data_IF_459741041961
#
_entry.id   IF_459741041961
#
_cell.length_a   1.000
_cell.length_b   1.000
_cell.length_c   1.000
_cell.angle_alpha   90.00
_cell.angle_beta   90.00
_cell.angle_gamma   90.00
#
_symmetry.space_group_name_H-M   'P 1'
#
loop_
_entity.id
_entity.type
_entity.pdbx_description
1 polymer ?
#
# COMPACT_ATOMS: atom_id res chain seq x y z
N UNK A 1 -6.94 1.57 14.79
CA UNK A 1 -6.00 1.40 14.06
C UNK A 1 -6.05 0.11 12.97
N UNK A 2 -6.49 -0.44 11.64
CA UNK A 2 -6.12 -1.59 11.15
C UNK A 2 -5.03 -2.20 11.38
N UNK A 3 -4.61 -3.47 11.28
CA UNK A 3 -3.26 -3.62 11.02
C UNK A 3 -2.59 -3.96 9.78
N UNK A 4 -1.06 -3.17 9.34
CA UNK A 4 -0.53 -3.40 8.45
C UNK A 4 0.19 -4.34 8.13
N UNK A 5 0.08 -5.29 7.28
CA UNK A 5 1.22 -6.29 6.64
C UNK A 5 1.32 -5.83 5.31
N UNK A 6 2.84 -6.51 5.14
CA UNK A 6 3.37 -6.53 3.62
C UNK A 6 1.79 -7.77 2.51
N UNK A 7 1.85 -6.77 1.52
CA UNK A 7 1.06 -7.66 0.37
C UNK A 7 1.23 -7.28 -0.81
N UNK A 8 0.10 -7.87 -2.00
CA UNK A 8 0.60 -7.59 -2.84
C UNK A 8 -0.97 -7.49 -4.19
N UNK A 9 -1.01 -7.39 -4.99
CA UNK A 9 -2.39 -6.79 -5.91
C UNK A 9 -1.91 -8.08 -6.92
N UNK A 10 -2.97 -8.74 -7.13
CA UNK A 10 -3.16 -9.81 -8.35
C UNK A 10 -3.82 -9.26 -9.46
N UNK A 11 -5.11 -8.32 -8.52
CA UNK A 11 -5.57 -7.99 -10.05
C UNK A 11 -5.53 -6.51 -10.04
N UNK A 12 -4.28 -6.64 -10.86
CA UNK A 12 -4.13 -5.25 -11.39
C UNK A 12 -5.21 -4.82 -12.56
N UNK A 13 -5.70 -3.37 -12.91
CA UNK A 13 -6.71 -2.35 -13.76
C UNK A 13 -6.52 -3.04 -14.87
N UNK A 14 -7.47 -2.70 -15.68
CA UNK A 14 -7.70 -3.15 -16.89
C UNK A 14 -7.68 -1.39 -18.00
N UNK A 15 -8.06 -1.00 -18.84
CA UNK A 15 -8.17 0.39 -19.13
C UNK A 15 -9.79 0.43 -18.69
N UNK A 16 -10.74 -0.31 -18.73
CA UNK A 16 -12.14 0.44 -18.32
C UNK A 16 -11.94 0.83 -16.48
N UNK A 17 -11.32 0.11 -15.76
CA UNK A 17 -10.86 0.72 -14.41
C UNK A 17 -10.51 2.15 -14.42
N UNK A 18 -9.47 2.34 -15.56
CA UNK A 18 -8.71 3.51 -15.81
C UNK A 18 -9.73 4.58 -16.07
N UNK A 19 -10.48 4.23 -17.08
CA UNK A 19 -11.75 5.09 -17.61
C UNK A 19 -12.37 5.64 -16.22
N UNK A 20 -13.20 4.62 -15.61
CA UNK A 20 -14.00 4.80 -14.57
C UNK A 20 -13.27 5.30 -13.41
N UNK A 21 -11.78 5.48 -13.10
CA UNK A 21 -11.24 6.51 -11.85
C UNK A 21 -10.98 7.62 -12.86
N UNK A 22 -10.89 8.01 -14.00
CA UNK A 22 -11.11 9.17 -14.49
C UNK A 22 -12.63 9.62 -14.62
N UNK A 23 -13.64 9.09 -14.30
CA UNK A 23 -15.09 9.92 -14.40
C UNK A 23 -15.65 10.72 -13.53
N UNK A 24 -16.64 11.51 -13.52
CA UNK A 24 -17.31 12.11 -12.53
C UNK A 24 -17.83 11.34 -11.55
N UNK A 25 -18.22 10.24 -11.85
CA UNK A 25 -18.81 9.13 -10.62
C UNK A 25 -17.70 8.75 -9.35
N UNK A 26 -16.71 8.39 -9.94
CA UNK A 26 -15.47 8.06 -8.67
C UNK A 26 -14.84 9.66 -8.37
N UNK A 27 -14.62 10.67 -9.38
CA UNK A 27 -13.95 11.64 -8.46
C UNK A 27 -14.70 12.83 -8.08
N UNK A 28 -16.12 13.04 -8.35
CA UNK A 28 -16.97 13.80 -7.33
C UNK A 28 -17.67 12.85 -6.46
N UNK A 29 -18.24 12.04 -6.76
CA UNK A 29 -18.92 11.52 -5.80
C UNK A 29 -18.37 10.64 -5.15
N UNK A 30 -18.01 9.12 -5.18
CA UNK A 30 -17.22 8.22 -4.53
C UNK A 30 -16.12 8.92 -3.90
N UNK A 31 -15.09 8.97 -4.68
CA UNK A 31 -13.71 9.38 -3.63
C UNK A 31 -14.18 9.98 -2.49
N UNK A 32 -14.54 11.56 -2.75
CA UNK A 32 -15.09 12.36 -1.95
C UNK A 32 -15.67 12.32 -0.77
N UNK A 33 -16.56 11.18 -1.31
CA UNK A 33 -17.66 10.67 0.42
C UNK A 33 -16.67 9.63 0.90
N UNK A 34 -16.08 8.91 0.60
CA UNK A 34 -15.06 7.82 1.29
C UNK A 34 -13.95 8.85 2.29
N UNK A 35 -13.39 9.74 1.81
CA UNK A 35 -12.60 10.96 2.71
C UNK A 35 -13.21 11.39 3.25
N UNK A 36 -14.38 12.14 2.71
CA UNK A 36 -15.24 12.70 4.12
C UNK A 36 -15.66 11.84 5.26
N UNK A 37 -16.10 10.76 4.74
CA UNK A 37 -16.47 9.49 5.97
C UNK A 37 -15.28 9.41 6.63
N UNK A 38 -13.92 8.88 6.19
CA UNK A 38 -12.90 8.84 7.45
C UNK A 38 -11.97 9.60 7.88
N UNK A 39 -12.47 11.45 7.54
CA UNK A 39 -12.06 12.21 7.81
C UNK A 39 -10.73 12.49 7.38
N UNK A 40 -10.83 12.32 6.19
CA UNK A 40 -9.21 12.19 5.75
C UNK A 40 -8.03 11.55 6.54
N UNK A 41 -8.24 10.51 6.85
CA UNK A 41 -7.63 9.90 8.00
C UNK A 41 -7.08 8.05 7.70
N UNK A 42 -5.56 7.76 7.41
CA UNK A 42 -5.55 6.40 7.20
C UNK A 42 -5.85 5.51 8.19
N UNK A 43 -6.47 4.13 7.82
CA UNK A 43 -6.88 3.65 8.80
C UNK A 43 -6.31 2.39 9.39
N UNK A 44 -4.42 2.69 8.82
CA UNK A 44 -3.63 2.04 9.28
C UNK A 44 -2.70 2.82 10.40
N UNK A 45 -2.18 3.97 9.52
CA UNK A 45 -1.30 4.58 10.69
C UNK A 45 -1.55 5.72 11.46
N UNK A 46 -2.95 5.65 11.04
CA UNK A 46 -3.82 7.06 11.26
C UNK A 46 -2.99 8.70 11.08
N UNK A 47 -2.21 8.50 10.10
CA UNK A 47 -1.75 9.88 9.32
C UNK A 47 -3.21 10.69 8.72
N UNK A 48 -3.49 11.98 9.29
CA UNK A 48 -4.61 12.76 8.38
C UNK A 48 -3.81 13.67 7.31
N UNK A 49 -4.19 13.88 6.85
CA UNK A 49 -4.02 15.05 5.52
C UNK A 49 -5.35 15.40 4.80
N UNK A 50 -5.61 16.61 4.25
CA UNK A 50 -6.94 16.77 2.92
C UNK A 50 -6.21 16.58 2.04
N UNK A 51 -4.91 16.09 1.93
CA UNK A 51 -4.42 16.30 0.50
C UNK A 51 -3.81 15.11 0.22
N UNK A 52 -3.29 14.31 -0.64
CA UNK A 52 -2.51 12.86 -0.58
C UNK A 52 -2.94 12.04 -0.25
N UNK A 53 -3.92 11.75 0.28
CA UNK A 53 -4.90 10.26 0.82
C UNK A 53 -5.58 9.89 -0.72
N UNK A 54 -5.02 8.17 -0.67
CA UNK A 54 -5.86 7.30 -1.82
C UNK A 54 -7.16 6.46 -0.96
N UNK A 55 -7.71 6.18 -1.42
CA UNK A 55 -9.08 5.40 -1.27
C UNK A 55 -8.81 4.44 -1.79
N UNK A 56 -8.43 2.78 -1.28
CA UNK A 56 -8.20 2.08 -1.40
C UNK A 56 -9.89 0.82 -1.52
N UNK A 57 -9.04 -0.34 -2.26
CA UNK A 57 -10.52 -1.48 -2.42
C UNK A 57 -9.57 -2.71 -1.37
N UNK A 58 -10.76 -2.61 -0.40
CA UNK A 58 -10.44 -3.83 0.50
C UNK A 58 -9.72 -4.76 0.10
N UNK A 59 -10.84 -5.48 -0.69
CA UNK A 59 -10.74 -6.59 -1.72
C UNK A 59 -10.46 -7.00 -2.68
N UNK A 60 -9.21 -5.87 -3.06
CA UNK A 60 -8.40 -5.76 -3.99
C UNK A 60 -8.63 -5.47 -5.52
N UNK A 61 -10.28 -5.82 -5.40
CA UNK A 61 -11.14 -5.50 -6.79
C UNK A 61 -11.99 -4.23 -7.07
N UNK A 62 -10.66 -4.03 -7.99
CA UNK A 62 -11.25 -2.22 -8.53
C UNK A 62 -12.69 -2.09 -8.78
N UNK A 63 -13.24 -3.25 -9.56
CA UNK A 63 -14.90 -2.74 -9.56
C UNK A 63 -15.72 -3.12 -8.12
N UNK A 64 -15.34 -3.05 -6.77
CA UNK A 64 -16.49 -3.23 -5.67
C UNK A 64 -16.66 -2.13 -5.40
N UNK A 65 -17.43 -1.10 -5.50
CA UNK A 65 -17.29 0.03 -5.45
C UNK A 65 -18.51 0.18 -3.95
N UNK A 66 -18.73 -0.87 -3.05
CA UNK A 66 -19.11 -0.77 -1.82
C UNK A 66 -18.71 -0.08 -0.89
N UNK A 67 -19.50 1.04 -0.25
CA UNK A 67 -18.44 2.21 0.75
C UNK A 67 -17.84 1.07 1.87
N UNK A 68 -18.27 -0.05 2.24
CA UNK A 68 -17.51 -0.66 3.11
C UNK A 68 -16.80 -1.53 2.92
N UNK A 69 -16.36 -1.82 1.36
CA UNK A 69 -15.17 -2.14 0.75
C UNK A 69 -14.26 -0.99 0.71
N UNK A 70 -14.66 0.36 0.66
CA UNK A 70 -13.64 1.45 0.51
C UNK A 70 -13.28 1.89 1.82
N UNK A 71 -11.39 2.24 1.49
CA UNK A 71 -11.34 2.62 2.79
C UNK A 71 -10.15 4.04 2.42
N UNK A 72 -10.20 5.09 3.18
CA UNK A 72 -8.71 5.86 3.23
C UNK A 72 -7.47 5.44 4.02
N UNK A 73 -6.33 5.56 2.85
CA UNK A 73 -5.48 5.45 3.21
C UNK A 73 -4.02 6.00 3.00
N UNK A 74 -2.83 6.36 3.52
CA UNK A 74 -2.11 7.08 2.74
C UNK A 74 -0.78 6.36 2.17
N UNK A 75 -0.23 7.14 1.65
CA UNK A 75 0.70 6.79 0.67
C UNK A 75 1.71 5.68 1.12
N UNK A 76 2.35 6.11 2.17
CA UNK A 76 2.91 5.00 2.64
C UNK A 76 2.60 3.86 3.08
N UNK A 77 1.36 4.01 3.88
CA UNK A 77 0.53 2.36 4.07
C UNK A 77 0.09 1.47 2.86
N UNK A 78 -0.23 2.32 1.58
CA UNK A 78 -0.53 1.58 0.55
C UNK A 78 1.16 1.17 -0.03
N UNK A 79 1.94 1.70 -0.13
CA UNK A 79 3.33 1.17 -0.65
C UNK A 79 3.37 -0.02 0.13
N UNK A 80 3.47 -0.19 1.31
CA UNK A 80 3.49 -1.20 2.17
C UNK A 80 2.50 -2.95 1.40
N UNK A 81 1.23 -1.98 1.65
CA UNK A 81 0.10 -3.28 1.17
C UNK A 81 0.58 -3.08 -0.46
N UNK A 82 1.00 -2.62 -1.46
CA UNK A 82 1.74 -2.86 -2.70
C UNK A 82 2.99 -3.48 -2.90
N UNK A 83 3.51 -3.87 -1.60
CA UNK A 83 5.07 -4.23 -1.94
C UNK A 83 5.89 -5.10 -2.87
N UNK A 84 5.06 -5.76 -3.69
CA UNK A 84 5.73 -6.26 -5.08
C UNK A 84 6.10 -5.54 -6.10
N UNK A 85 5.15 -3.86 -5.94
CA UNK A 85 5.50 -3.01 -7.16
C UNK A 85 6.66 -1.89 -6.60
N UNK A 86 6.99 -2.11 -5.40
CA UNK A 86 7.65 -0.83 -4.52
C UNK A 86 8.89 -1.60 -4.15
N UNK A 87 8.85 -3.10 -3.79
CA UNK A 87 10.25 -4.10 -3.70
C UNK A 87 10.87 -3.84 -4.58
N UNK A 88 10.07 -5.30 -5.76
CA UNK A 88 10.56 -5.78 -6.64
C UNK A 88 10.85 -4.59 -8.14
N UNK A 89 10.01 -3.97 -8.19
CA UNK A 89 10.24 -3.26 -9.44
C UNK A 89 11.02 -1.89 -8.99
N UNK A 90 10.13 -0.76 -8.30
CA UNK A 90 10.85 0.09 -7.86
C UNK A 90 12.14 0.01 -6.57
N UNK A 91 12.21 -0.84 -5.91
CA UNK A 91 13.59 -1.04 -5.10
C UNK A 91 13.69 0.10 -4.17
N UNK A 92 11.96 0.16 -3.34
CA UNK A 92 12.32 1.55 -2.78
C UNK A 92 11.73 0.97 -1.02
N UNK A 93 11.26 0.13 -1.02
CA UNK A 93 11.09 -0.59 0.46
C UNK A 93 12.28 -2.01 0.66
N UNK A 94 12.66 -2.05 2.06
CA UNK A 94 13.65 -2.93 2.16
C UNK A 94 12.68 -4.04 3.35
N UNK A 95 12.81 -5.32 3.08
CA UNK A 95 12.03 -6.04 4.24
C UNK A 95 12.77 -6.80 5.08
N UNK A 96 12.57 -7.13 6.36
CA UNK A 96 13.15 -7.64 7.59
C UNK A 96 12.40 -8.34 8.26
N UNK A 97 13.21 -9.49 8.92
CA UNK A 97 12.55 -10.64 9.75
C UNK A 97 12.19 -10.21 10.97
N UNK A 98 13.09 -8.99 11.37
CA UNK A 98 12.79 -8.91 13.21
C UNK A 98 12.87 -7.43 13.08
N UNK A 99 11.61 -7.01 13.83
CA UNK A 99 11.36 -5.64 14.36
C UNK A 99 11.27 -5.55 15.68
N UNK A 100 11.55 -4.43 16.25
CA UNK A 100 11.24 -4.05 18.01
C UNK A 100 9.68 -2.99 17.82
N UNK A 101 8.53 -2.86 16.89
CA UNK A 101 7.73 -2.22 16.25
C UNK A 101 6.18 -3.44 15.21
N UNK A 102 5.40 -2.88 15.41
CA UNK A 102 4.91 -3.00 14.52
C UNK A 102 5.10 -2.44 13.22
N UNK A 103 4.79 -3.36 12.39
CA UNK A 103 4.30 -2.42 10.45
C UNK A 103 3.87 -0.71 11.11
N UNK A 104 2.47 -0.79 11.26
CA UNK A 104 1.65 0.61 12.09
C UNK A 104 2.92 1.56 12.60
N UNK A 105 3.48 0.82 13.53
CA UNK A 105 4.15 1.70 14.47
C UNK A 105 5.45 2.34 13.28
N UNK A 106 6.32 1.29 12.69
CA UNK A 106 7.13 1.29 11.75
C UNK A 106 6.97 2.84 10.98
N UNK A 107 5.84 2.84 10.06
CA UNK A 107 5.18 3.47 9.73
C UNK A 107 5.41 5.42 10.10
N UNK A 108 4.67 5.17 11.11
CA UNK A 108 4.54 6.45 12.03
C UNK A 108 5.83 6.54 12.68
N UNK A 109 6.39 5.82 12.80
CA UNK A 109 8.23 6.40 13.63
C UNK A 109 9.47 6.97 12.55
N UNK A 110 9.24 6.28 11.59
CA UNK A 110 9.79 6.95 10.08
C UNK A 110 9.40 7.71 9.58
N UNK A 111 8.23 8.07 9.78
CA UNK A 111 7.28 9.93 9.39
C UNK A 111 8.23 10.58 10.63
N UNK A 112 7.78 10.48 11.66
CA UNK A 112 8.31 11.15 12.86
C UNK A 112 9.88 11.63 12.85
N UNK A 113 10.68 10.74 12.72
CA UNK A 113 12.03 10.61 12.42
C UNK A 113 12.21 11.10 11.55
N UNK A 114 11.89 10.82 10.03
CA UNK A 114 12.03 12.16 9.08
C UNK A 114 11.93 13.18 9.22
N UNK A 115 11.06 13.45 10.07
CA UNK A 115 10.34 15.13 10.29
C UNK A 115 11.62 15.86 10.88
N UNK A 116 12.47 14.95 11.95
CA UNK A 116 13.43 15.34 12.78
C UNK A 116 14.91 15.15 12.03
N UNK A 117 14.46 14.68 10.72
CA UNK A 117 16.00 14.64 9.85
C UNK A 117 16.53 13.81 9.94
N UNK A 118 16.42 12.64 10.69
CA UNK A 118 17.34 11.58 10.91
C UNK A 118 17.11 10.79 9.50
N UNK A 119 18.39 9.76 9.39
CA UNK A 119 18.52 8.90 8.24
C UNK A 119 17.45 7.79 8.45
N UNK A 120 17.49 7.41 7.13
CA UNK A 120 17.60 5.52 7.00
C UNK A 120 18.12 4.88 7.91
N UNK A 121 19.30 4.80 8.29
CA UNK A 121 20.19 3.65 9.21
C UNK A 121 20.12 4.47 10.30
N UNK A 122 19.50 5.15 10.95
CA UNK A 122 19.47 6.04 12.28
C UNK A 122 18.32 5.34 12.37
N UNK A 123 17.23 5.56 11.53
CA UNK A 123 15.67 5.01 11.66
C UNK A 123 15.83 3.51 11.86
N UNK A 124 16.36 2.94 10.88
CA UNK A 124 16.16 1.18 10.81
C UNK A 124 17.12 0.67 11.96
N UNK A 125 17.95 1.42 12.57
CA UNK A 125 18.68 0.66 14.10
C UNK A 125 17.16 1.48 15.52
N UNK A 126 16.91 2.58 14.92
CA UNK A 126 16.08 2.78 15.98
C UNK A 126 14.65 1.61 16.04
N UNK A 127 14.48 0.98 14.84
CA UNK A 127 12.92 0.61 14.81
C UNK A 127 13.69 -1.08 15.14
N UNK A 128 14.70 -1.07 15.22
CA UNK A 128 15.42 -2.35 15.02
C UNK A 128 15.11 -3.61 14.01
N UNK A 129 15.24 -3.04 13.20
CA UNK A 129 14.81 -3.38 12.00
C UNK A 129 16.55 -4.37 11.80
N UNK A 130 16.34 -5.87 11.55
CA UNK A 130 17.43 -6.88 11.32
C UNK A 130 16.70 -8.25 10.62
N UNK A 131 17.71 -8.69 9.98
CA UNK A 131 17.60 -10.13 9.03
C UNK A 131 17.22 -9.81 7.65
N UNK A 132 17.66 -8.85 6.63
CA UNK A 132 17.21 -8.48 5.39
C UNK A 132 16.30 -9.71 5.10
N UNK A 133 15.49 -9.52 4.07
CA UNK A 133 15.09 -10.46 3.46
C UNK A 133 14.72 -9.94 2.04
N UNK A 134 14.49 -10.86 1.14
CA UNK A 134 14.51 -11.05 -0.48
C UNK A 134 12.78 -10.87 -0.49
N UNK A 135 12.15 -10.34 -1.38
CA UNK A 135 10.51 -10.38 -1.67
C UNK A 135 10.60 -11.48 -2.19
N UNK A 136 8.89 -11.92 -2.19
CA UNK A 136 8.51 -13.20 -2.91
C UNK A 136 6.75 -12.99 -2.88
N UNK A 137 6.45 -13.60 -3.81
CA UNK A 137 4.98 -13.93 -3.84
C UNK A 137 4.22 -14.40 -3.22
N UNK A 138 4.16 -14.31 -1.80
CA UNK A 138 3.95 -15.39 -0.96
C UNK A 138 3.12 -14.75 -0.10
N UNK A 139 2.25 -14.59 0.52
CA UNK A 139 1.09 -13.76 1.50
C UNK A 139 1.14 -13.87 2.67
N UNK A 140 1.37 -15.17 2.79
CA UNK A 140 2.00 -15.74 4.24
C UNK A 140 3.50 -15.71 4.20
N UNK A 141 4.60 -15.72 3.55
CA UNK A 141 5.60 -15.33 3.94
C UNK A 141 5.55 -13.48 4.28
N UNK A 142 4.77 -12.93 3.42
CA UNK A 142 5.20 -11.40 3.61
C UNK A 142 4.14 -11.17 4.90
N UNK A 143 3.39 -11.66 5.02
CA UNK A 143 2.70 -11.05 6.86
C UNK A 143 3.46 -11.54 7.83
N UNK A 144 4.63 -12.36 7.86
CA UNK A 144 5.86 -12.39 9.13
C UNK A 144 6.64 -11.40 9.09
N UNK A 145 6.64 -10.55 7.91
CA UNK A 145 8.15 -9.60 7.49
C UNK A 145 7.03 -7.90 8.12
N UNK A 146 8.60 -7.01 8.01
CA UNK A 146 8.63 -5.98 8.48
C UNK A 146 8.89 -5.13 7.10
N UNK A 147 8.18 -4.18 6.21
CA UNK A 147 8.99 -3.17 5.38
C UNK A 147 9.36 -2.02 5.58
N UNK A 148 10.36 -1.49 5.29
CA UNK A 148 10.76 -0.10 5.50
C UNK A 148 10.89 0.70 4.12
N UNK A 149 10.43 1.92 4.15
CA UNK A 149 10.44 3.04 2.93
C UNK A 149 11.27 3.28 3.04
N UNK A 150 12.01 3.13 1.83
CA UNK A 150 13.56 3.77 2.04
C UNK A 150 13.08 5.45 1.73
N UNK A 151 14.07 6.43 1.65
CA UNK A 151 14.10 7.85 1.72
C UNK A 151 14.89 7.88 -0.22
N UNK A 152 14.91 6.75 -0.42
CA UNK A 152 15.69 6.97 -2.17
C UNK A 152 14.59 7.11 -3.22
N UNK A 153 14.65 7.50 -4.34
CA UNK A 153 14.11 7.90 -4.74
C UNK A 153 14.50 7.04 -6.37
N UNK A 154 13.02 5.68 -6.47
CA UNK A 154 13.70 5.25 -7.45
C UNK A 154 13.80 5.07 -8.98
N UNK A 155 15.06 4.95 -9.74
CA UNK A 155 15.51 5.39 -10.91
C UNK A 155 14.65 4.06 -11.64
N UNK A 156 13.97 3.24 -11.47
CA UNK A 156 13.34 2.14 -12.26
C UNK A 156 11.80 2.74 -12.90
N UNK A 157 11.52 2.50 -14.08
CA UNK A 157 10.42 2.84 -14.39
C UNK A 157 9.69 1.47 -15.03
N UNK A 158 8.02 1.76 -14.35
CA UNK A 158 7.70 0.42 -14.53
C UNK A 158 6.62 0.11 -15.23
N UNK A 159 6.58 -0.30 -15.95
CA UNK A 159 5.86 -0.55 -17.29
C UNK A 159 4.36 -0.61 -16.58
N UNK A 160 3.20 0.20 -16.85
CA UNK A 160 1.73 -0.03 -16.82
C UNK A 160 1.12 -0.25 -17.02
N UNK A 161 0.80 -1.97 -17.45
CA UNK A 161 0.23 -3.00 -18.72
C UNK A 161 -1.14 -2.59 -17.87
N UNK A 162 -2.06 -2.49 -18.51
CA UNK A 162 -3.36 -3.10 -18.69
C UNK A 162 -3.79 -4.37 -18.61
N UNK A 163 -4.41 -5.05 -17.49
CA UNK A 163 -4.70 -6.78 -17.75
C UNK A 163 -5.92 -6.86 -18.48
N UNK A 164 -6.70 -7.48 -19.46
CA UNK A 164 -7.72 -7.74 -20.40
C UNK A 164 -8.65 -7.75 -19.02
N UNK A 165 -10.30 -7.59 -19.52
CA UNK A 165 -11.19 -8.06 -18.06
C UNK A 165 -11.34 -9.87 -18.01
N UNK A 166 -10.84 -10.32 -19.07
CA UNK A 166 -10.54 -11.88 -18.85
C UNK A 166 -9.46 -11.86 -17.42
N UNK A 167 -8.75 -11.28 -17.88
CA UNK A 167 -7.30 -11.51 -16.92
C UNK A 167 -7.38 -11.02 -16.09
N UNK A 168 -8.35 -10.34 -15.34
CA UNK A 168 -8.65 -9.42 -14.38
C UNK A 168 -9.34 -10.59 -13.35
N UNK A 169 -10.53 -10.93 -14.09
CA UNK A 169 -11.78 -11.73 -13.68
C UNK A 169 -10.77 -12.88 -13.21
N UNK A 170 -10.51 -13.58 -14.13
CA UNK A 170 -9.62 -14.87 -13.48
C UNK A 170 -8.76 -14.56 -12.25
N UNK A 171 -7.97 -13.48 -11.95
CA UNK A 171 -7.51 -12.99 -10.94
C UNK A 171 -7.64 -12.90 -9.90
N UNK A 172 -9.07 -12.52 -9.64
CA UNK A 172 -9.95 -11.89 -8.94
C UNK A 172 -10.69 -13.59 -8.16
N UNK A 173 -10.72 -14.11 -9.03
CA UNK A 173 -11.55 -15.83 -9.09
C UNK A 173 -10.51 -16.07 -8.25
N UNK A 174 -9.73 -16.28 -8.01
CA UNK A 174 -8.23 -16.74 -7.35
C UNK A 174 -7.96 -16.78 -6.09
N UNK A 175 -9.15 -15.47 -5.89
CA UNK A 175 -8.63 -14.83 -4.05
C UNK A 175 -8.19 -15.57 -2.90
N UNK A 176 -8.99 -16.51 -3.03
CA UNK A 176 -8.95 -17.37 -1.54
C UNK A 176 -8.04 -18.18 -1.74
N UNK A 177 -7.07 -18.40 -3.00
CA UNK A 177 -5.82 -18.68 -2.81
C UNK A 177 -4.69 -18.07 -2.69
N UNK A 178 -4.67 -16.46 -2.45
CA UNK A 178 -3.68 -15.29 -1.99
C UNK A 178 -3.47 -15.43 -0.44
#
# INVERSE_FOLDING_TARGET
>A
MKPLVLSYELAWRTEEDDRFMKSSLWRKVIRPKILKRDNYTCQYCGYRSEKGMQVNHIDGNPKDNDDNNLEVICQMCHMIMHSGLWCAVYGVIKLYAKSNSSQNDIIRITRQMREQGKSDDEIIAFLGLREPMPWKQDLNYLSRLYGFITSRTSQRYAPKPHLTEEEQRESVAHRDEW
#
